data_IF_024822034735
#
_entry.id   IF_024822034735
#
_cell.length_a   1.000
_cell.length_b   1.000
_cell.length_c   1.000
_cell.angle_alpha   90.00
_cell.angle_beta   90.00
_cell.angle_gamma   90.00
#
_symmetry.space_group_name_H-M   'P 1'
#
loop_
_entity.id
_entity.type
_entity.pdbx_description
1 polymer ?
#
# COMPACT_ATOMS: atom_id res chain seq x y z
N UNK A 1 -10.22 -27.04 -3.76
CA UNK A 1 -9.69 -26.83 -5.54
C UNK A 1 -9.34 -27.76 -6.29
N UNK A 2 -9.79 -27.76 -7.25
CA UNK A 2 -8.94 -28.89 -8.57
C UNK A 2 -8.36 -28.17 -9.62
N UNK A 3 -7.49 -27.01 -9.11
CA UNK A 3 -6.41 -26.79 -10.04
C UNK A 3 -4.87 -26.87 -9.20
N UNK A 4 -3.68 -27.18 -10.01
CA UNK A 4 -2.87 -27.22 -9.55
C UNK A 4 -1.95 -24.97 -9.29
N UNK A 5 -2.78 -24.33 -9.01
CA UNK A 5 -2.81 -22.90 -8.82
C UNK A 5 -2.14 -22.94 -7.77
N UNK A 6 -1.49 -21.56 -7.52
CA UNK A 6 -0.67 -21.02 -6.24
C UNK A 6 -1.89 -19.68 -6.03
N UNK A 7 -2.53 -19.73 -4.35
CA UNK A 7 -3.32 -19.13 -4.00
C UNK A 7 -2.09 -18.03 -2.72
N UNK A 8 -2.78 -16.91 -2.89
CA UNK A 8 -2.44 -15.73 -1.77
C UNK A 8 -3.64 -15.29 -0.98
N UNK A 9 -3.57 -15.57 0.34
CA UNK A 9 -4.34 -15.03 1.20
C UNK A 9 -3.81 -14.24 1.77
N UNK A 10 -4.41 -12.57 1.55
CA UNK A 10 -4.44 -11.84 2.17
C UNK A 10 -5.43 -11.02 2.89
N UNK A 11 -4.81 -9.70 3.74
CA UNK A 11 -6.17 -8.88 4.17
C UNK A 11 -6.69 -8.42 3.32
N UNK A 12 -8.01 -7.88 3.33
CA UNK A 12 -8.47 -6.88 2.52
C UNK A 12 -8.41 -5.93 2.94
N UNK A 13 -7.74 -4.78 1.62
CA UNK A 13 -7.53 -3.54 1.78
C UNK A 13 -8.73 -2.83 1.38
N UNK A 14 -9.95 -2.27 2.04
CA UNK A 14 -10.91 -1.28 1.28
C UNK A 14 -10.40 0.12 0.59
N UNK A 15 -11.35 0.49 -0.53
CA UNK A 15 -11.12 1.59 -0.81
C UNK A 15 -10.00 1.57 -2.30
N UNK A 16 -9.14 0.34 -2.89
CA UNK A 16 -8.83 0.43 -3.92
C UNK A 16 -7.21 0.75 -3.97
N UNK A 17 -6.69 1.16 -4.80
CA UNK A 17 -5.18 1.30 -4.95
C UNK A 17 -4.85 2.42 -4.67
N UNK A 18 -3.94 2.75 -3.99
CA UNK A 18 -3.48 4.21 -3.55
C UNK A 18 -3.55 5.19 -4.65
N UNK A 19 -3.72 5.22 -5.76
CA UNK A 19 -3.03 5.65 -7.08
C UNK A 19 -4.47 6.34 -7.51
N UNK A 20 -5.48 5.15 -7.37
CA UNK A 20 -6.65 5.89 -7.86
C UNK A 20 -7.27 6.48 -6.88
N UNK A 21 -7.19 6.01 -5.35
CA UNK A 21 -7.77 7.21 -4.74
C UNK A 21 -6.68 8.36 -4.32
N UNK A 22 -5.67 8.60 -4.85
CA UNK A 22 -5.05 9.86 -4.53
C UNK A 22 -5.97 10.13 -5.85
N UNK A 23 -6.07 10.05 -7.14
CA UNK A 23 -6.91 10.70 -8.01
C UNK A 23 -8.14 10.98 -8.05
N UNK A 24 -9.01 10.06 -7.59
CA UNK A 24 -10.35 10.52 -7.24
C UNK A 24 -10.31 11.47 -5.88
N UNK A 25 -9.60 11.73 -4.83
CA UNK A 25 -9.76 12.50 -4.11
C UNK A 25 -8.72 13.72 -3.85
N UNK A 26 -8.85 13.93 -4.91
CA UNK A 26 -7.42 15.05 -5.23
C UNK A 26 -7.95 16.69 -4.45
N UNK A 27 -9.26 16.76 -4.81
CA UNK A 27 -10.07 18.05 -4.42
C UNK A 27 -10.21 18.13 -2.52
N UNK A 28 -10.73 16.83 -2.27
CA UNK A 28 -10.53 16.55 -0.52
C UNK A 28 -9.64 16.23 -0.32
N UNK A 29 -8.52 15.81 -0.92
CA UNK A 29 -7.52 15.51 0.28
C UNK A 29 -6.61 16.91 0.71
N UNK A 30 -6.37 16.89 1.94
CA UNK A 30 -5.45 17.67 2.65
C UNK A 30 -3.88 17.51 2.26
N UNK A 31 -3.22 18.39 1.91
CA UNK A 31 -1.79 18.34 2.49
C UNK A 31 -1.28 17.53 3.37
N UNK A 32 -1.86 17.59 4.65
CA UNK A 32 -1.47 17.18 5.44
C UNK A 32 -2.19 15.44 5.73
N UNK A 33 -3.02 15.28 5.17
CA UNK A 33 -3.34 13.81 5.38
C UNK A 33 -2.25 13.05 3.74
N UNK A 34 -1.91 13.80 2.89
CA UNK A 34 -1.08 13.59 1.83
C UNK A 34 0.52 12.86 2.45
N UNK A 35 0.73 13.87 3.31
CA UNK A 35 1.99 13.85 4.06
C UNK A 35 1.79 12.47 5.16
N UNK A 36 0.94 12.23 5.76
CA UNK A 36 0.60 11.57 6.38
C UNK A 36 0.62 9.73 5.93
N UNK A 37 -0.06 9.68 4.74
CA UNK A 37 -0.14 8.68 3.70
C UNK A 37 1.29 8.37 3.47
N UNK A 38 2.16 9.65 2.99
CA UNK A 38 3.38 9.11 2.67
C UNK A 38 4.30 8.38 3.80
N UNK A 39 4.50 9.10 5.04
CA UNK A 39 4.78 8.95 6.47
C UNK A 39 4.79 7.31 6.39
N UNK A 40 3.57 6.99 6.06
CA UNK A 40 2.98 5.54 6.32
C UNK A 40 3.10 4.52 5.71
N UNK A 41 3.62 4.59 4.45
CA UNK A 41 4.51 3.96 3.35
C UNK A 41 5.91 3.55 3.96
N UNK A 42 6.43 4.61 3.78
CA UNK A 42 8.05 4.80 4.38
C UNK A 42 8.15 4.37 6.07
N UNK A 43 7.40 4.46 6.41
CA UNK A 43 7.13 3.60 7.91
C UNK A 43 6.98 2.12 7.69
N UNK A 44 6.22 2.05 6.57
CA UNK A 44 5.96 0.23 6.22
C UNK A 44 7.47 -0.39 5.81
N UNK A 45 7.71 0.32 5.27
CA UNK A 45 9.27 0.09 4.44
C UNK A 45 10.34 0.35 5.20
N UNK A 46 10.36 0.84 5.89
CA UNK A 46 11.55 1.52 6.89
C UNK A 46 11.23 -0.35 7.79
N UNK A 47 9.93 -0.98 8.30
CA UNK A 47 10.26 -2.06 8.83
C UNK A 47 10.62 -3.31 8.09
N UNK A 48 9.98 -3.60 6.75
CA UNK A 48 11.05 -4.02 5.80
C UNK A 48 12.26 -4.36 5.67
N UNK A 49 12.79 -3.29 5.70
CA UNK A 49 14.36 -2.76 5.68
C UNK A 49 15.25 -2.88 6.67
N UNK A 50 14.33 -2.93 8.09
CA UNK A 50 14.63 -3.49 8.96
C UNK A 50 15.01 -4.74 9.42
N UNK A 51 13.97 -6.08 8.34
CA UNK A 51 14.07 -7.23 8.53
C UNK A 51 15.06 -7.73 7.27
N UNK A 52 15.98 -6.71 6.75
CA UNK A 52 16.44 -6.82 5.18
C UNK A 52 15.89 -7.68 4.22
N UNK A 53 14.53 -6.50 4.16
CA UNK A 53 13.60 -7.33 2.69
C UNK A 53 13.67 -6.05 2.26
N UNK A 54 13.97 -6.31 0.54
CA UNK A 54 13.91 -4.86 -0.19
C UNK A 54 12.71 -5.27 -1.27
N UNK A 55 11.57 -4.35 -0.97
CA UNK A 55 10.23 -4.33 -1.31
C UNK A 55 10.33 -4.86 -3.56
N UNK A 56 11.31 -4.17 -3.81
CA UNK A 56 11.70 -4.23 -5.24
C UNK A 56 10.60 -3.77 -6.43
N UNK A 57 9.71 -3.42 -6.19
CA UNK A 57 8.91 -2.82 -7.21
C UNK A 57 7.59 -1.81 -6.41
N UNK A 58 8.01 -0.69 -5.64
CA UNK A 58 7.51 0.17 -4.90
C UNK A 58 6.46 0.97 -5.64
#
# INVERSE_FOLDING_TARGET
>A
PRTSEYMLIQEYADGGNLREYLRQKRQTLTWHNRLQLACQVANGLHMLHKEGIVHRDL
#
